data_IF_111505185757
#
_entry.id   IF_111505185757
#
_cell.length_a   1.000
_cell.length_b   1.000
_cell.length_c   1.000
_cell.angle_alpha   90.00
_cell.angle_beta   90.00
_cell.angle_gamma   90.00
#
_symmetry.space_group_name_H-M   'P 1'
#
loop_
_entity.id
_entity.type
_entity.pdbx_description
1 polymer ?
#
# COMPACT_ATOMS: atom_id res chain seq x y z
N UNK A 1 -65.46 -58.91 39.33
CA UNK A 1 -64.49 -58.55 38.30
C UNK A 1 -64.78 -57.51 38.36
N UNK A 2 -65.43 -56.46 38.60
CA UNK A 2 -65.20 -54.90 38.28
C UNK A 2 -64.20 -53.79 38.69
N UNK A 3 -62.81 -53.80 38.98
CA UNK A 3 -62.37 -53.29 39.24
C UNK A 3 -60.00 -52.99 38.21
N UNK A 4 -60.36 -54.73 37.40
CA UNK A 4 -58.98 -54.42 36.54
C UNK A 4 -58.84 -53.59 35.39
N UNK A 5 -59.90 -52.73 35.01
CA UNK A 5 -60.16 -52.02 33.88
C UNK A 5 -59.21 -50.41 34.04
N UNK A 6 -59.86 -50.43 35.53
CA UNK A 6 -59.53 -49.12 36.22
C UNK A 6 -58.31 -49.13 36.65
N UNK A 7 -57.66 -50.13 37.12
CA UNK A 7 -56.16 -49.94 37.71
C UNK A 7 -55.63 -49.72 36.49
N UNK A 8 -55.71 -50.70 35.49
CA UNK A 8 -55.01 -50.49 33.84
C UNK A 8 -54.76 -48.83 33.28
N UNK A 9 -55.83 -48.29 33.19
CA UNK A 9 -56.33 -46.91 32.98
C UNK A 9 -55.53 -46.41 33.43
N UNK A 10 -55.31 -46.18 35.14
CA UNK A 10 -54.23 -45.45 36.33
C UNK A 10 -53.17 -45.74 35.91
N UNK A 11 -52.68 -46.78 35.30
CA UNK A 11 -51.15 -46.83 35.07
C UNK A 11 -51.01 -46.44 33.89
N UNK A 12 -51.79 -46.44 33.06
CA UNK A 12 -51.40 -45.84 31.66
C UNK A 12 -50.64 -44.36 31.82
N UNK A 13 -51.97 -43.68 32.50
CA UNK A 13 -52.03 -42.26 32.85
C UNK A 13 -50.73 -42.24 33.63
N UNK A 14 -50.48 -42.69 34.72
CA UNK A 14 -48.92 -42.35 35.19
C UNK A 14 -48.10 -42.34 34.45
N UNK A 15 -47.69 -43.23 33.85
CA UNK A 15 -46.93 -44.02 32.60
C UNK A 15 -46.37 -42.37 31.79
N UNK A 16 -47.52 -42.27 31.59
CA UNK A 16 -47.74 -40.92 30.32
C UNK A 16 -47.09 -39.80 31.63
N UNK A 17 -47.86 -39.41 32.26
CA UNK A 17 -47.75 -38.10 33.25
C UNK A 17 -46.21 -38.48 33.69
N UNK A 18 -45.59 -39.88 33.94
CA UNK A 18 -44.11 -39.57 34.38
C UNK A 18 -43.04 -39.51 33.17
N UNK A 19 -43.88 -40.00 32.01
CA UNK A 19 -43.16 -39.39 30.75
C UNK A 19 -42.79 -38.08 30.29
N UNK A 20 -44.01 -37.54 30.23
CA UNK A 20 -43.77 -35.96 30.49
C UNK A 20 -43.47 -35.09 31.32
N UNK A 21 -43.14 -35.30 32.35
CA UNK A 21 -42.68 -34.72 33.38
C UNK A 21 -40.61 -35.09 33.37
N UNK A 22 -39.99 -36.38 33.03
CA UNK A 22 -39.03 -36.73 32.52
C UNK A 22 -38.40 -35.93 31.22
N UNK A 23 -39.52 -35.70 30.35
CA UNK A 23 -38.99 -34.84 29.06
C UNK A 23 -39.05 -33.40 29.87
N UNK A 24 -39.72 -33.36 30.56
CA UNK A 24 -39.95 -31.72 31.03
C UNK A 24 -38.86 -31.19 31.89
N UNK A 25 -38.32 -32.38 32.56
CA UNK A 25 -37.29 -32.39 33.27
C UNK A 25 -35.70 -32.45 32.45
N UNK A 26 -35.72 -32.63 31.41
CA UNK A 26 -34.78 -33.36 30.16
C UNK A 26 -34.38 -31.71 29.64
N UNK A 27 -35.61 -31.21 29.21
CA UNK A 27 -35.81 -29.65 28.37
C UNK A 27 -34.90 -28.46 29.58
N UNK A 28 -35.14 -28.74 30.96
CA UNK A 28 -34.73 -28.09 31.98
C UNK A 28 -33.45 -27.61 31.78
N UNK A 29 -32.76 -28.81 31.86
CA UNK A 29 -31.16 -28.94 31.80
C UNK A 29 -30.18 -28.60 30.78
N UNK A 30 -30.93 -28.19 29.53
CA UNK A 30 -30.89 -27.57 28.58
C UNK A 30 -30.70 -26.31 28.20
N UNK A 31 -30.55 -25.03 28.70
CA UNK A 31 -30.09 -23.90 28.48
C UNK A 31 -29.62 -23.15 29.20
N UNK A 32 -28.21 -23.21 29.68
CA UNK A 32 -27.30 -23.17 29.95
C UNK A 32 -26.03 -22.84 28.80
N UNK A 33 -26.60 -22.47 27.71
CA UNK A 33 -25.68 -22.22 26.24
C UNK A 33 -25.10 -20.65 26.81
N UNK A 34 -24.10 -20.65 28.29
CA UNK A 34 -22.93 -19.71 28.25
C UNK A 34 -22.86 -19.71 26.48
N UNK A 35 -22.89 -18.78 25.88
CA UNK A 35 -21.61 -18.20 24.85
C UNK A 35 -20.39 -18.80 25.28
N UNK A 36 -19.99 -20.03 24.71
CA UNK A 36 -18.81 -20.58 25.02
C UNK A 36 -18.44 -19.55 23.74
N UNK A 37 -17.46 -18.46 24.40
CA UNK A 37 -16.58 -17.26 24.14
C UNK A 37 -15.93 -18.82 23.06
N UNK A 38 -15.67 -18.68 22.20
CA UNK A 38 -15.16 -19.51 20.90
C UNK A 38 -13.34 -19.05 21.86
N UNK A 39 -12.61 -19.65 22.12
CA UNK A 39 -11.42 -20.05 22.32
C UNK A 39 -10.68 -19.19 21.04
N UNK A 40 -9.87 -18.24 20.78
CA UNK A 40 -8.77 -17.86 19.85
C UNK A 40 -8.31 -19.30 18.90
N UNK A 41 -8.32 -19.47 17.78
CA UNK A 41 -8.03 -20.56 17.26
C UNK A 41 -6.50 -20.12 17.29
N UNK A 42 -5.96 -21.15 17.42
CA UNK A 42 -4.37 -20.43 17.38
C UNK A 42 -4.27 -21.31 16.33
N UNK A 43 -3.87 -19.90 15.67
CA UNK A 43 -3.23 -19.97 14.55
C UNK A 43 -1.66 -20.47 13.90
N UNK A 44 -1.79 -21.72 12.81
CA UNK A 44 -0.76 -22.25 12.86
C UNK A 44 0.34 -21.38 12.30
N UNK A 45 1.72 -22.06 12.79
CA UNK A 45 3.05 -20.67 12.41
C UNK A 45 2.93 -20.85 11.08
N UNK A 46 3.14 -19.56 10.64
CA UNK A 46 3.47 -19.04 9.20
C UNK A 46 4.64 -18.37 8.65
N UNK A 47 5.18 -18.65 7.59
CA UNK A 47 6.09 -17.94 7.21
C UNK A 47 6.24 -16.50 6.25
N UNK A 48 6.31 -15.51 6.21
CA UNK A 48 6.04 -14.46 5.10
C UNK A 48 7.67 -13.82 4.90
N UNK A 49 7.97 -14.18 3.51
CA UNK A 49 9.35 -13.73 2.80
C UNK A 49 8.40 -12.34 2.91
N UNK A 50 9.58 -11.23 2.42
CA UNK A 50 9.12 -9.48 2.63
C UNK A 50 10.73 -9.33 1.41
N UNK A 51 10.26 -8.69 0.14
CA UNK A 51 11.03 -8.53 -0.80
C UNK A 51 10.78 -6.75 -0.59
N UNK A 52 11.99 -5.70 -0.10
CA UNK A 52 11.39 -4.34 -0.33
C UNK A 52 12.86 -3.52 -1.36
N UNK A 53 12.28 -3.47 -2.51
CA UNK A 53 13.35 -2.74 -3.10
C UNK A 53 14.49 -1.57 -2.77
N UNK A 54 14.00 -0.83 -2.46
CA UNK A 54 14.94 0.22 -1.16
C UNK A 54 14.56 0.71 -0.27
N UNK A 55 14.87 1.01 0.92
CA UNK A 55 14.35 1.82 1.71
C UNK A 55 14.61 3.45 1.45
N UNK A 56 13.54 3.68 1.89
CA UNK A 56 12.88 5.29 2.30
C UNK A 56 11.64 5.32 2.66
N UNK A 57 10.77 6.85 3.12
CA UNK A 57 10.12 6.59 3.93
C UNK A 57 9.17 5.93 3.40
N UNK A 58 8.29 6.26 2.23
CA UNK A 58 7.35 5.81 1.74
C UNK A 58 7.43 4.02 1.79
N UNK A 59 8.23 3.37 1.29
CA UNK A 59 8.39 2.00 1.11
C UNK A 59 8.45 1.30 2.45
N UNK A 60 9.25 2.17 3.32
CA UNK A 60 9.56 1.76 4.76
C UNK A 60 7.95 1.79 5.54
N UNK A 61 7.18 2.96 5.30
CA UNK A 61 5.84 2.90 5.81
C UNK A 61 5.15 1.69 5.43
N UNK A 62 5.20 1.51 4.12
CA UNK A 62 4.34 0.23 3.63
C UNK A 62 5.01 -0.79 4.47
N UNK A 63 5.81 -1.41 4.46
CA UNK A 63 6.31 -2.75 5.23
C UNK A 63 5.81 -2.37 6.45
N UNK A 64 5.82 -1.64 7.33
CA UNK A 64 5.55 -1.37 8.68
C UNK A 64 3.68 -1.71 8.45
N UNK A 65 2.93 -0.94 7.46
CA UNK A 65 1.88 -1.35 7.41
C UNK A 65 1.45 -2.62 6.97
N UNK A 66 2.36 -3.01 6.19
CA UNK A 66 1.93 -4.81 6.12
C UNK A 66 2.23 -5.56 7.17
N UNK A 67 3.09 -5.29 7.86
CA UNK A 67 2.97 -5.78 9.92
C UNK A 67 1.83 -5.60 10.70
N UNK A 68 1.10 -4.54 10.56
CA UNK A 68 0.33 -4.26 11.18
C UNK A 68 -0.99 -4.71 10.81
N UNK A 69 -0.65 -4.66 9.23
CA UNK A 69 -2.25 -5.61 8.56
C UNK A 69 -2.11 -7.03 9.29
N UNK A 70 -0.91 -7.83 8.99
CA UNK A 70 -0.89 -9.02 9.91
C UNK A 70 -1.36 -8.87 11.03
N UNK A 71 -0.67 -8.35 11.68
CA UNK A 71 -1.08 -8.48 13.33
C UNK A 71 -2.66 -8.02 13.74
N UNK A 72 -3.26 -6.67 12.90
CA UNK A 72 -4.72 -6.64 13.02
C UNK A 72 -5.67 -8.32 12.27
N UNK A 73 -5.27 -8.99 11.50
CA UNK A 73 -5.55 -10.22 11.31
C UNK A 73 -5.14 -11.71 11.83
N UNK A 74 -4.15 -11.22 13.08
CA UNK A 74 -4.40 -12.04 13.98
C UNK A 74 -2.54 -12.93 13.86
N UNK A 75 -1.67 -12.41 13.11
CA UNK A 75 -0.29 -13.02 13.01
C UNK A 75 0.52 -11.92 13.49
N UNK A 76 0.97 -12.60 14.23
CA UNK A 76 2.20 -12.04 15.73
C UNK A 76 3.36 -12.09 15.39
N UNK A 77 4.38 -11.18 14.47
CA UNK A 77 6.25 -12.08 14.68
C UNK A 77 6.17 -12.40 15.94
N UNK A 78 7.13 -13.51 15.95
CA UNK A 78 7.53 -14.11 16.92
C UNK A 78 6.98 -14.92 17.39
N UNK A 79 5.43 -15.21 17.49
CA UNK A 79 4.36 -16.11 18.45
C UNK A 79 3.68 -16.71 17.12
N UNK A 80 3.29 -16.43 16.53
CA UNK A 80 2.33 -17.72 14.97
C UNK A 80 3.09 -17.17 13.37
N UNK A 81 3.99 -15.76 13.49
CA UNK A 81 4.65 -15.39 12.64
C UNK A 81 6.25 -15.42 12.41
N UNK A 82 6.49 -15.83 11.08
CA UNK A 82 8.14 -15.46 11.41
C UNK A 82 7.95 -14.87 9.60
N UNK A 83 8.85 -13.37 9.81
CA UNK A 83 8.66 -12.54 8.48
C UNK A 83 10.22 -12.84 8.33
N UNK A 84 10.71 -13.25 7.34
CA UNK A 84 12.09 -13.17 6.77
C UNK A 84 11.93 -11.54 5.95
N UNK A 85 12.65 -11.10 5.95
CA UNK A 85 13.12 -9.50 5.01
C UNK A 85 14.05 -9.40 4.55
N UNK A 86 14.31 -8.59 3.34
CA UNK A 86 15.22 -8.29 2.25
C UNK A 86 14.81 -7.27 1.75
N UNK A 87 16.01 -6.08 1.49
CA UNK A 87 16.35 -5.50 1.16
C UNK A 87 17.23 -5.03 0.01
N UNK A 88 16.26 -4.65 -1.58
CA UNK A 88 17.45 -4.66 -2.61
C UNK A 88 18.37 -3.65 -2.97
N UNK A 89 17.98 -2.50 -1.82
CA UNK A 89 19.26 -0.88 -2.13
C UNK A 89 18.91 -0.43 -3.00
N UNK A 90 18.02 -0.58 -3.70
CA UNK A 90 17.99 0.21 -4.89
C UNK A 90 18.86 -0.71 -6.66
N UNK A 91 19.03 -1.97 -5.58
CA UNK A 91 20.30 -2.63 -6.94
C UNK A 91 19.67 -3.72 -7.57
N UNK A 92 18.86 -3.70 -8.39
CA UNK A 92 18.11 -4.59 -9.25
C UNK A 92 18.79 -5.97 -9.41
N UNK A 93 20.28 -6.00 -9.48
CA UNK A 93 20.84 -7.00 -9.94
C UNK A 93 20.88 -8.16 -8.44
N UNK A 94 21.04 -7.47 -7.63
CA UNK A 94 20.64 -8.50 -6.41
C UNK A 94 19.67 -8.92 -5.44
N UNK A 95 18.24 -8.49 -6.63
CA UNK A 95 16.72 -8.70 -6.40
C UNK A 95 16.56 -10.09 -6.64
N UNK A 96 17.18 -10.89 -8.31
CA UNK A 96 16.79 -12.33 -8.38
C UNK A 96 17.32 -13.10 -7.12
N UNK A 97 18.71 -12.74 -7.09
CA UNK A 97 19.29 -13.37 -5.34
C UNK A 97 18.67 -13.58 -4.13
N UNK A 98 17.93 -12.28 -3.82
CA UNK A 98 17.36 -12.15 -2.44
C UNK A 98 15.76 -12.82 -2.81
N UNK A 99 15.35 -12.70 -3.73
CA UNK A 99 13.86 -13.84 -4.26
C UNK A 99 14.38 -15.05 -3.95
N UNK A 100 15.27 -15.43 -4.29
CA UNK A 100 15.83 -17.07 -3.83
C UNK A 100 16.12 -17.44 -2.89
N UNK A 101 16.74 -16.40 -2.08
CA UNK A 101 17.01 -16.95 -0.80
C UNK A 101 15.54 -16.91 0.12
N UNK A 102 14.54 -15.32 -0.01
CA UNK A 102 13.40 -15.64 0.76
C UNK A 102 12.40 -17.27 0.34
N UNK A 103 12.21 -17.56 -1.00
CA UNK A 103 11.92 -18.80 -1.34
C UNK A 103 12.19 -20.31 -0.50
N UNK A 104 14.20 -19.99 -0.47
CA UNK A 104 14.05 -21.35 0.16
C UNK A 104 14.14 -20.70 1.60
N UNK A 105 13.67 -20.14 2.33
CA UNK A 105 13.40 -20.06 3.94
C UNK A 105 11.97 -20.39 3.88
N UNK A 106 11.52 -21.97 2.83
CA UNK A 106 10.23 -22.25 2.90
C UNK A 106 8.81 -20.86 3.18
N UNK A 107 8.91 -19.66 2.83
CA UNK A 107 7.97 -19.05 3.19
C UNK A 107 6.58 -19.36 2.77
N UNK A 108 5.44 -19.43 3.37
CA UNK A 108 4.21 -19.58 2.78
C UNK A 108 3.67 -18.53 1.66
N UNK A 109 3.61 -17.36 2.31
CA UNK A 109 3.71 -16.51 1.00
C UNK A 109 4.75 -15.01 0.66
N UNK A 110 4.90 -14.84 -0.40
CA UNK A 110 5.74 -13.65 -0.65
C UNK A 110 5.27 -12.38 -1.20
N UNK A 111 5.82 -11.20 -0.66
CA UNK A 111 5.68 -9.78 -0.64
C UNK A 111 6.32 -9.38 -1.48
N UNK A 112 6.34 -8.37 -2.80
CA UNK A 112 7.28 -7.54 -3.38
C UNK A 112 6.44 -6.25 -3.20
N UNK A 113 7.60 -5.73 -2.44
CA UNK A 113 7.24 -4.35 -2.00
C UNK A 113 7.63 -3.00 -2.89
N UNK A 114 7.15 -2.71 -4.02
CA UNK A 114 7.75 -1.94 -5.29
C UNK A 114 7.70 -2.57 -6.50
N UNK A 115 7.58 -2.41 -7.87
CA UNK A 115 7.42 -2.64 -8.64
C UNK A 115 8.51 -3.82 -8.86
N UNK A 116 9.91 -3.32 -9.20
CA UNK A 116 11.51 -4.25 -9.60
C UNK A 116 11.16 -5.15 -8.31
N UNK A 117 10.70 -5.34 -6.85
CA UNK A 117 10.98 -6.21 -6.06
C UNK A 117 9.73 -7.90 -6.56
N UNK A 118 8.22 -6.75 -6.98
CA UNK A 118 7.27 -8.08 -7.19
C UNK A 118 8.03 -8.33 -8.67
N UNK A 119 8.35 -7.92 -9.45
CA UNK A 119 8.82 -8.64 -10.97
C UNK A 119 10.27 -9.36 -10.56
N UNK A 120 10.92 -9.38 -9.92
CA UNK A 120 12.26 -10.04 -8.95
C UNK A 120 11.54 -11.43 -8.48
N UNK A 121 10.45 -11.34 -7.63
CA UNK A 121 9.82 -12.39 -7.17
C UNK A 121 9.18 -13.49 -7.79
N UNK A 122 8.58 -12.62 -8.88
CA UNK A 122 7.75 -13.25 -10.07
C UNK A 122 8.56 -14.10 -11.09
N UNK A 123 9.84 -13.87 -10.91
CA UNK A 123 10.38 -14.70 -11.83
C UNK A 123 11.24 -15.89 -11.28
N UNK A 124 10.99 -15.73 -10.10
CA UNK A 124 11.80 -17.07 -9.20
C UNK A 124 10.70 -18.30 -8.83
N UNK A 125 9.17 -17.98 -9.19
CA UNK A 125 8.50 -18.96 -8.49
C UNK A 125 7.11 -18.53 -9.26
N UNK A 126 6.32 -19.58 -9.56
CA UNK A 126 5.02 -19.71 -9.90
C UNK A 126 4.08 -20.11 -9.11
N UNK A 127 4.63 -20.67 -8.14
CA UNK A 127 3.50 -21.77 -6.99
C UNK A 127 3.63 -21.38 -5.73
N UNK A 128 4.14 -20.61 -5.43
CA UNK A 128 4.05 -19.69 -4.46
C UNK A 128 3.46 -18.84 -3.86
N UNK A 129 2.42 -18.40 -3.60
CA UNK A 129 1.80 -16.81 -3.29
C UNK A 129 2.01 -15.74 -3.64
N UNK A 130 2.32 -15.06 -4.14
CA UNK A 130 2.62 -13.47 -4.45
C UNK A 130 1.61 -12.58 -4.22
N UNK A 131 2.22 -11.46 -3.27
CA UNK A 131 1.02 -10.13 -2.63
C UNK A 131 1.63 -9.43 -3.25
N UNK A 132 1.26 -8.11 -4.15
CA UNK A 132 1.57 -7.22 -4.37
C UNK A 132 1.68 -6.08 -3.37
N UNK A 133 2.99 -5.44 -3.13
CA UNK A 133 2.64 -4.28 -2.30
C UNK A 133 3.47 -2.96 -2.88
N UNK A 134 1.91 -2.35 -2.94
CA UNK A 134 2.65 -0.80 -3.60
C UNK A 134 2.76 -0.82 -5.37
N UNK A 135 2.44 -1.87 -6.48
CA UNK A 135 2.31 -1.79 -7.43
C UNK A 135 2.04 -1.23 -8.41
N UNK A 136 2.33 -0.22 -9.54
CA UNK A 136 1.66 1.11 -9.91
C UNK A 136 0.99 0.25 -11.14
N UNK A 137 0.98 -0.47 -11.84
CA UNK A 137 0.78 -0.70 -12.97
C UNK A 137 0.86 -2.20 -13.20
N UNK A 138 -0.04 -3.66 -12.09
CA UNK A 138 0.52 -4.97 -12.35
C UNK A 138 0.06 -5.62 -13.34
N UNK A 139 -0.62 -4.89 -14.51
CA UNK A 139 -0.95 -5.62 -16.27
C UNK A 139 0.15 -4.92 -16.88
N UNK A 140 0.67 -3.90 -16.79
CA UNK A 140 1.78 -3.42 -17.60
C UNK A 140 2.67 -3.74 -16.71
N UNK A 141 3.25 -4.46 -15.87
CA UNK A 141 4.93 -5.16 -15.49
C UNK A 141 4.53 -6.45 -15.53
N UNK A 142 3.31 -6.74 -16.24
CA UNK A 142 3.55 -8.21 -16.57
C UNK A 142 3.45 -8.88 -15.68
N UNK A 143 2.80 -9.04 -14.33
CA UNK A 143 2.46 -9.77 -13.05
C UNK A 143 1.25 -10.05 -12.98
N UNK A 144 0.06 -10.03 -13.17
CA UNK A 144 -1.34 -10.24 -13.86
C UNK A 144 -1.72 -9.77 -15.07
N UNK A 145 -2.57 -11.31 -15.38
CA UNK A 145 -3.24 -11.03 -16.74
C UNK A 145 -4.44 -9.51 -16.53
N UNK A 146 -5.05 -9.33 -15.88
CA UNK A 146 -6.21 -8.66 -15.43
C UNK A 146 -6.38 -7.99 -14.12
N UNK A 147 -6.92 -6.73 -13.61
CA UNK A 147 -7.31 -6.38 -12.24
C UNK A 147 -8.23 -7.17 -11.63
N UNK A 148 -9.17 -7.19 -12.26
CA UNK A 148 -10.16 -7.87 -11.68
C UNK A 148 -10.17 -9.57 -10.98
N UNK A 149 -9.39 -10.21 -12.13
CA UNK A 149 -8.84 -11.55 -12.62
C UNK A 149 -7.90 -11.97 -12.69
N UNK A 150 -6.50 -11.98 -11.34
CA UNK A 150 -5.06 -12.06 -12.27
C UNK A 150 -4.51 -13.81 -12.40
N UNK A 151 -5.33 -14.36 -12.01
CA UNK A 151 -5.27 -15.15 -13.15
C UNK A 151 -3.90 -16.48 -12.89
N UNK A 152 -3.36 -15.78 -11.50
CA UNK A 152 -2.11 -16.29 -11.51
C UNK A 152 -1.64 -17.13 -10.08
N UNK A 153 -0.48 -16.54 -9.68
CA UNK A 153 -0.36 -16.66 -8.32
C UNK A 153 0.28 -15.59 -7.50
N UNK A 154 0.01 -14.38 -8.20
CA UNK A 154 0.09 -13.10 -7.77
C UNK A 154 -1.39 -12.57 -7.46
N UNK A 155 -1.70 -11.67 -6.83
CA UNK A 155 -2.72 -10.77 -6.34
C UNK A 155 -2.15 -9.63 -5.48
N UNK A 156 -2.59 -8.43 -4.87
CA UNK A 156 -2.20 -7.52 -4.48
C UNK A 156 -2.65 -6.16 -4.21
N UNK A 157 -2.10 -5.27 -3.98
CA UNK A 157 -2.57 -3.78 -3.56
C UNK A 157 -1.53 -2.76 -5.08
N UNK A 158 -2.47 -1.82 -5.08
CA UNK A 158 -2.10 -1.09 -6.14
C UNK A 158 -1.57 0.10 -5.95
N UNK A 159 -0.63 1.05 -5.91
CA UNK A 159 -0.17 2.58 -5.57
C UNK A 159 -1.03 3.61 -6.53
N UNK A 160 -1.44 2.63 -7.26
CA UNK A 160 -1.85 3.66 -8.98
C UNK A 160 -2.17 5.27 -8.23
N UNK A 161 -0.90 6.46 -8.28
CA UNK A 161 -1.63 7.93 -7.99
C UNK A 161 -2.33 8.49 -8.95
N UNK A 162 -3.44 9.26 -8.84
CA UNK A 162 -4.13 10.07 -9.35
C UNK A 162 -3.05 10.98 -10.33
N UNK A 163 -2.68 10.43 -11.15
CA UNK A 163 -1.53 12.14 -11.60
C UNK A 163 -2.71 12.86 -12.19
N UNK A 164 -3.81 12.90 -13.11
CA UNK A 164 -4.28 13.88 -13.33
C UNK A 164 -4.72 15.26 -12.63
N UNK A 165 -5.35 14.52 -11.29
CA UNK A 165 -5.48 15.47 -10.22
C UNK A 165 -3.99 15.79 -9.59
N UNK A 166 -3.31 15.66 -9.66
CA UNK A 166 -1.72 16.14 -9.14
C UNK A 166 -1.30 16.60 -10.17
N UNK A 167 -1.39 16.70 -11.37
CA UNK A 167 -1.11 17.89 -12.47
C UNK A 167 -1.97 18.99 -12.60
N UNK A 168 -3.29 18.85 -12.51
CA UNK A 168 -4.31 19.67 -12.08
C UNK A 168 -3.96 20.77 -10.61
N UNK A 169 -3.31 20.25 -9.44
CA UNK A 169 -3.39 20.54 -8.50
C UNK A 169 -2.32 21.49 -8.15
N UNK A 170 -1.05 21.03 -9.05
CA UNK A 170 -0.15 21.89 -9.89
C UNK A 170 -0.62 23.13 -10.58
N UNK A 171 -1.60 22.82 -11.29
CA UNK A 171 -2.07 24.33 -11.98
C UNK A 171 -2.82 24.92 -11.43
N UNK A 172 -3.77 24.56 -10.32
CA UNK A 172 -3.97 25.16 -9.27
C UNK A 172 -3.57 26.30 -8.66
N UNK A 173 -2.43 25.60 -7.87
CA UNK A 173 -1.17 26.51 -6.82
C UNK A 173 -0.26 27.26 -7.85
N UNK A 174 0.20 27.13 -8.86
CA UNK A 174 0.90 27.50 -10.37
C UNK A 174 0.30 27.88 -11.43
N UNK A 175 -1.16 29.12 -11.01
CA UNK A 175 -1.58 29.52 -12.47
C UNK A 175 -1.16 30.16 -14.07
N UNK A 176 -0.01 30.69 -13.40
CA UNK A 176 1.05 30.96 -14.52
C UNK A 176 1.97 30.46 -15.07
N UNK A 177 2.28 29.08 -14.32
CA UNK A 177 2.90 27.77 -15.20
C UNK A 177 2.62 27.20 -16.35
N UNK A 178 3.77 27.25 -17.42
CA UNK A 178 3.51 27.07 -19.01
C UNK A 178 4.32 25.50 -18.94
N UNK A 179 5.06 25.08 -18.45
CA UNK A 179 6.21 24.11 -18.47
C UNK A 179 6.38 22.99 -17.58
N UNK A 180 6.21 21.82 -17.53
CA UNK A 180 6.41 21.04 -16.38
C UNK A 180 7.79 19.99 -16.90
N UNK A 181 8.56 20.10 -16.47
CA UNK A 181 9.67 18.83 -15.94
C UNK A 181 9.07 17.64 -15.41
N UNK A 182 9.19 16.50 -15.82
CA UNK A 182 9.17 15.43 -15.45
C UNK A 182 10.34 14.40 -15.10
N UNK A 183 10.44 14.54 -13.90
CA UNK A 183 11.83 13.85 -13.56
C UNK A 183 11.63 12.14 -13.08
N UNK A 184 12.28 11.41 -13.57
CA UNK A 184 12.27 9.74 -13.68
C UNK A 184 13.33 9.25 -13.11
N UNK A 185 12.79 7.93 -13.37
CA UNK A 185 14.00 6.73 -12.95
C UNK A 185 14.06 6.19 -14.57
N UNK A 186 14.88 6.23 -15.19
CA UNK A 186 15.32 5.03 -16.93
C UNK A 186 15.03 3.49 -16.70
N UNK A 187 15.24 3.11 -15.17
CA UNK A 187 15.68 2.22 -14.51
C UNK A 187 14.10 0.95 -14.19
N UNK A 188 13.05 2.07 -13.79
CA UNK A 188 12.11 1.72 -13.32
C UNK A 188 10.34 1.42 -13.97
N UNK A 189 9.68 0.27 -14.47
CA UNK A 189 8.79 0.62 -15.36
C UNK A 189 7.55 1.42 -14.89
N UNK A 190 7.08 1.17 -13.40
CA UNK A 190 6.30 2.17 -13.03
C UNK A 190 6.32 3.32 -13.18
N UNK A 191 7.49 3.98 -13.17
CA UNK A 191 7.80 5.67 -13.40
C UNK A 191 7.34 5.76 -14.80
N UNK A 192 7.83 4.97 -15.94
CA UNK A 192 7.71 4.63 -17.47
C UNK A 192 6.38 5.00 -17.46
N UNK A 193 5.38 4.10 -17.18
CA UNK A 193 3.92 4.19 -16.72
C UNK A 193 3.18 5.37 -16.49
N UNK A 194 3.80 6.36 -15.60
CA UNK A 194 3.06 7.34 -15.08
C UNK A 194 3.45 8.74 -16.04
N UNK A 195 4.33 8.98 -16.29
CA UNK A 195 5.62 9.57 -17.25
C UNK A 195 4.41 9.83 -18.44
N UNK A 196 3.72 8.93 -19.14
CA UNK A 196 2.70 8.90 -20.25
C UNK A 196 1.47 9.64 -19.43
N UNK A 197 1.13 9.41 -18.62
CA UNK A 197 -0.21 9.61 -17.85
C UNK A 197 0.24 11.26 -17.43
N UNK A 198 1.51 11.80 -17.12
CA UNK A 198 1.32 13.05 -16.48
C UNK A 198 1.78 13.95 -18.14
N UNK A 199 1.93 13.52 -18.87
CA UNK A 199 2.40 14.19 -20.49
C UNK A 199 1.10 14.50 -20.68
N UNK A 200 -0.21 13.37 -20.61
CA UNK A 200 -1.42 13.63 -21.06
C UNK A 200 -2.19 14.45 -20.53
N UNK A 201 -1.96 14.06 -18.74
CA UNK A 201 -2.80 15.26 -18.19
C UNK A 201 -1.84 17.11 -18.09
N UNK A 202 -0.67 17.15 -18.45
CA UNK A 202 -0.17 18.70 -18.47
C UNK A 202 -0.65 19.18 -19.87
N UNK A 203 -0.78 18.16 -20.94
CA UNK A 203 -1.66 18.86 -22.58
C UNK A 203 -2.77 19.23 -22.17
N UNK A 204 -3.36 18.53 -21.38
CA UNK A 204 -4.97 18.73 -21.03
C UNK A 204 -5.22 20.07 -20.12
N UNK A 205 -4.05 20.12 -19.37
CA UNK A 205 -3.84 21.52 -18.53
C UNK A 205 -3.26 22.46 -19.12
N UNK A 206 -3.33 22.80 -20.66
CA UNK A 206 -2.17 23.56 -21.30
C UNK A 206 -1.19 24.00 -21.11
N UNK A 207 -0.48 22.92 -20.27
CA UNK A 207 1.07 22.75 -20.03
C UNK A 207 1.97 21.65 -21.20
N UNK A 208 3.44 22.62 -21.57
CA UNK A 208 4.37 21.53 -22.24
C UNK A 208 4.97 20.97 -21.12
N UNK A 209 4.73 19.35 -21.71
CA UNK A 209 5.65 18.89 -20.67
C UNK A 209 6.97 18.35 -21.33
N UNK A 210 7.77 18.18 -20.31
CA UNK A 210 9.56 17.68 -20.85
C UNK A 210 9.78 16.63 -20.01
N UNK A 211 10.51 15.64 -20.51
CA UNK A 211 10.56 14.31 -19.59
C UNK A 211 12.34 14.40 -19.39
N UNK A 212 12.46 14.04 -18.16
CA UNK A 212 14.02 13.55 -18.05
C UNK A 212 14.41 12.35 -16.86
N UNK A 213 15.01 11.71 -18.31
CA UNK A 213 15.28 9.83 -17.84
C UNK A 213 16.86 10.56 -16.79
N UNK A 214 16.78 9.79 -15.62
CA UNK A 214 18.10 9.09 -15.11
C UNK A 214 18.53 7.92 -14.84
N UNK A 215 19.33 7.28 -14.61
CA UNK A 215 19.99 6.18 -14.85
C UNK A 215 20.50 5.57 -13.53
N UNK A 216 20.27 6.50 -12.76
CA UNK A 216 20.92 6.31 -11.19
C UNK A 216 20.53 7.69 -10.49
N UNK A 217 20.62 7.38 -8.89
CA UNK A 217 20.65 8.66 -7.99
C UNK A 217 21.93 9.46 -8.62
N UNK A 218 22.66 9.46 -8.69
CA UNK A 218 24.01 9.86 -8.99
C UNK A 218 23.74 11.18 -10.10
N UNK A 219 22.99 11.30 -10.83
CA UNK A 219 22.87 11.98 -11.64
C UNK A 219 21.77 13.18 -11.86
N UNK A 220 20.77 12.74 -10.30
CA UNK A 220 20.03 13.61 -9.75
C UNK A 220 20.22 14.80 -9.80
N UNK A 221 20.68 15.49 -9.07
CA UNK A 221 21.57 16.72 -8.75
C UNK A 221 21.52 17.32 -9.92
N UNK A 222 22.70 17.20 -10.73
CA UNK A 222 22.69 17.58 -12.07
C UNK A 222 21.62 17.86 -12.92
N UNK A 223 20.83 16.82 -13.19
CA UNK A 223 19.33 16.77 -13.45
C UNK A 223 18.82 18.23 -13.53
N UNK A 224 18.17 18.03 -12.08
CA UNK A 224 17.40 18.97 -11.20
C UNK A 224 18.08 20.26 -11.57
N UNK A 225 19.15 21.04 -11.30
CA UNK A 225 20.20 21.92 -12.38
C UNK A 225 19.60 22.43 -13.44
N UNK A 226 19.34 21.45 -14.05
CA UNK A 226 19.24 21.26 -15.78
C UNK A 226 18.16 21.90 -15.55
N UNK A 227 17.10 21.09 -15.03
CA UNK A 227 15.29 21.54 -14.81
C UNK A 227 14.99 22.93 -14.52
N UNK A 228 15.53 22.95 -13.75
CA UNK A 228 15.24 24.42 -13.07
C UNK A 228 15.71 25.91 -13.58
N UNK A 229 16.15 25.37 -14.75
CA UNK A 229 16.59 26.41 -15.79
C UNK A 229 15.29 26.41 -16.73
N UNK A 230 14.67 25.63 -17.31
CA UNK A 230 13.75 24.84 -18.63
C UNK A 230 12.25 24.87 -18.48
N UNK A 231 11.92 24.94 -17.12
CA UNK A 231 10.64 24.47 -16.86
C UNK A 231 10.15 25.31 -15.40
N UNK A 232 8.91 25.52 -15.39
CA UNK A 232 8.29 26.65 -14.42
C UNK A 232 7.95 25.45 -12.92
N UNK A 233 7.84 24.20 -12.72
CA UNK A 233 8.11 23.33 -11.56
C UNK A 233 8.14 21.84 -12.41
N UNK A 234 8.79 21.18 -11.48
CA UNK A 234 9.11 19.49 -11.31
C UNK A 234 7.88 18.75 -10.96
N UNK A 235 7.54 17.86 -11.42
CA UNK A 235 6.68 16.77 -10.99
C UNK A 235 7.70 15.40 -10.79
N UNK A 236 7.38 14.56 -9.79
CA UNK A 236 7.80 13.37 -9.76
C UNK A 236 6.69 12.50 -9.41
N UNK A 237 6.93 11.32 -10.79
CA UNK A 237 5.95 10.37 -10.48
C UNK A 237 6.14 9.17 -9.30
N UNK A 238 5.25 7.94 -9.00
CA UNK A 238 6.00 7.29 -8.44
C UNK A 238 7.54 6.51 -8.76
N UNK A 239 8.37 7.24 -8.25
CA UNK A 239 9.78 6.79 -8.28
C UNK A 239 10.49 6.62 -7.13
N UNK A 240 10.77 4.96 -7.07
CA UNK A 240 11.55 4.98 -5.53
C UNK A 240 13.52 5.52 -5.98
N UNK A 241 13.73 5.70 -6.81
CA UNK A 241 15.09 6.16 -7.44
C UNK A 241 15.45 7.36 -6.60
N UNK A 242 14.17 8.34 -7.44
CA UNK A 242 14.38 9.67 -6.94
C UNK A 242 13.94 9.96 -5.42
N UNK A 243 12.85 9.29 -5.12
CA UNK A 243 11.87 9.17 -3.76
C UNK A 243 13.33 8.78 -2.58
N UNK A 244 13.76 8.28 -2.65
CA UNK A 244 14.99 7.58 -2.16
C UNK A 244 16.13 8.85 -2.04
N UNK A 245 16.43 9.48 -2.83
CA UNK A 245 17.46 11.00 -3.26
C UNK A 245 16.71 12.39 -3.08
N UNK A 246 15.52 12.17 -2.32
CA UNK A 246 13.98 13.42 -2.32
C UNK A 246 15.16 14.76 -1.81
N UNK A 247 15.80 14.83 -1.10
CA UNK A 247 16.46 15.61 -0.02
C UNK A 247 17.26 16.12 -1.29
N UNK A 248 18.10 15.68 -1.99
CA UNK A 248 19.04 16.21 -3.11
C UNK A 248 18.29 16.84 -4.24
N UNK A 249 17.00 16.35 -4.68
CA UNK A 249 16.13 17.21 -5.31
C UNK A 249 15.57 18.33 -4.89
N UNK A 250 15.17 18.32 -3.23
CA UNK A 250 14.55 19.56 -2.70
C UNK A 250 16.04 20.51 -2.41
N UNK A 251 16.88 20.06 -2.32
CA UNK A 251 18.04 21.20 -2.29
C UNK A 251 18.31 21.93 -3.19
N UNK A 252 18.38 21.11 -4.70
CA UNK A 252 18.75 21.70 -5.77
C UNK A 252 17.82 22.41 -6.40
N UNK A 253 16.35 22.18 -6.22
CA UNK A 253 14.94 22.89 -6.62
C UNK A 253 14.97 24.23 -5.50
N UNK A 254 15.56 24.46 -4.73
CA UNK A 254 15.28 25.23 -3.85
C UNK A 254 16.19 26.17 -4.12
N UNK A 255 17.01 25.97 -4.71
CA UNK A 255 18.61 27.04 -5.24
C UNK A 255 17.90 28.26 -6.22
N UNK A 256 16.65 27.39 -7.01
CA UNK A 256 16.36 28.14 -7.94
C UNK A 256 14.76 28.66 -8.02
N UNK A 257 14.28 28.19 -6.47
CA UNK A 257 12.47 28.33 -6.17
C UNK A 257 11.16 27.66 -6.85
N UNK A 258 12.60 27.03 -7.52
CA UNK A 258 11.72 25.76 -8.48
C UNK A 258 10.28 24.65 -7.76
N UNK A 259 9.47 24.90 -7.61
CA UNK A 259 8.00 23.94 -7.42
C UNK A 259 8.55 22.44 -7.44
N UNK A 260 8.21 21.78 -6.65
CA UNK A 260 8.03 20.56 -6.62
C UNK A 260 6.99 19.75 -6.28
N UNK A 261 5.86 19.04 -7.18
CA UNK A 261 4.75 18.40 -7.35
C UNK A 261 5.11 17.25 -7.32
N UNK A 262 4.56 16.08 -6.54
CA UNK A 262 4.93 15.06 -5.98
C UNK A 262 3.91 14.07 -6.27
N UNK A 263 4.06 12.58 -6.21
CA UNK A 263 3.05 11.25 -6.38
C UNK A 263 2.38 11.14 -5.10
N UNK A 264 3.32 11.06 -3.62
CA UNK A 264 3.24 10.83 -2.08
C UNK A 264 3.53 11.59 -1.49
N UNK A 265 2.72 11.63 -0.40
CA UNK A 265 2.78 12.60 0.99
C UNK A 265 3.77 12.36 1.37
N UNK A 266 4.79 11.57 1.73
CA UNK A 266 6.40 11.32 2.01
C UNK A 266 6.83 12.79 1.64
N UNK A 267 6.98 12.40 0.09
CA UNK A 267 7.48 13.08 -0.45
C UNK A 267 7.31 14.71 -0.17
N UNK A 268 6.16 14.86 0.04
CA UNK A 268 5.94 16.20 0.54
C UNK A 268 6.28 16.85 1.49
N UNK A 269 5.98 15.69 2.77
CA UNK A 269 6.87 15.70 4.45
C UNK A 269 8.42 16.26 3.82
N UNK A 270 9.32 15.89 2.98
CA UNK A 270 10.82 16.02 2.68
C UNK A 270 10.89 17.32 2.31
N UNK A 271 9.58 17.93 1.76
CA UNK A 271 10.29 19.38 0.92
C UNK A 271 9.45 19.48 0.29
N UNK A 272 8.84 18.85 -0.73
CA UNK A 272 7.62 18.38 -1.73
C UNK A 272 6.66 19.55 -1.40
N UNK A 273 6.08 20.80 -2.31
CA UNK A 273 5.15 21.66 -2.40
C UNK A 273 3.90 20.58 -2.55
N UNK A 274 3.31 19.98 -2.85
CA UNK A 274 1.79 19.61 -2.84
C UNK A 274 2.00 17.93 -3.43
N UNK A 275 0.73 17.38 -3.02
CA UNK A 275 0.30 16.35 -3.79
C UNK A 275 -1.37 15.95 -3.72
N UNK A 276 -1.77 14.77 -4.42
CA UNK A 276 -2.70 14.56 -4.18
C UNK A 276 -2.11 12.84 -3.89
N UNK A 277 -2.85 12.30 -2.90
CA UNK A 277 -1.63 10.86 -2.60
C UNK A 277 -2.74 10.27 -2.03
N UNK A 278 -2.15 8.34 -1.71
CA UNK A 278 -2.92 8.21 -0.37
C UNK A 278 -1.93 8.20 0.42
N UNK A 279 -2.17 7.37 1.92
CA UNK A 279 -1.47 7.62 3.01
C UNK A 279 -0.58 5.90 2.93
N UNK A 280 0.76 5.59 2.72
CA UNK A 280 1.24 4.46 2.41
C UNK A 280 1.88 3.49 3.32
N UNK A 281 0.93 4.46 4.33
CA UNK A 281 1.05 2.68 5.70
C UNK A 281 -0.60 2.35 5.68
N UNK A 282 -1.38 2.88 5.26
CA UNK A 282 -2.87 2.09 4.77
C UNK A 282 -2.54 1.62 3.40
N UNK A 283 -1.69 1.38 2.59
CA UNK A 283 -1.47 0.57 1.59
C UNK A 283 -0.62 -0.56 2.14
N UNK A 284 0.20 -0.31 2.70
CA UNK A 284 0.89 -1.47 3.88
C UNK A 284 -0.29 -2.17 4.38
N UNK A 285 -0.87 -1.86 5.30
CA UNK A 285 -2.42 -2.39 6.08
C UNK A 285 -3.19 -3.26 5.38
N UNK A 286 -3.21 -2.75 3.82
CA UNK A 286 -4.22 -3.52 2.84
C UNK A 286 -3.38 -4.60 2.44
N UNK A 287 -2.12 -4.12 2.39
CA UNK A 287 -1.60 -5.53 1.77
C UNK A 287 -1.29 -6.29 2.75
N UNK A 288 -0.94 -6.35 4.10
CA UNK A 288 -1.17 -7.51 5.02
C UNK A 288 -2.28 -8.10 5.18
N UNK A 289 -3.34 -7.24 5.48
CA UNK A 289 -4.71 -7.84 5.61
C UNK A 289 -4.98 -9.45 4.07
N UNK A 290 -4.43 -8.43 3.06
CA UNK A 290 -4.17 -9.70 1.78
C UNK A 290 -3.81 -10.72 1.92
N UNK A 291 -2.50 -10.49 2.64
CA UNK A 291 -0.92 -11.59 2.90
C UNK A 291 -2.12 -12.94 3.42
N UNK A 292 -2.49 -12.00 5.12
CA UNK A 292 -3.52 -13.29 6.03
C UNK A 292 -4.41 -13.43 5.44
N UNK A 293 -5.19 -13.35 4.54
CA UNK A 293 -6.40 -14.05 3.59
C UNK A 293 -5.60 -14.87 2.86
N UNK A 294 -4.74 -15.01 2.43
CA UNK A 294 -4.04 -15.89 1.20
C UNK A 294 -3.88 -17.27 2.36
N UNK A 295 -2.90 -16.50 3.62
CA UNK A 295 -2.47 -17.97 4.45
C UNK A 295 -3.35 -18.48 5.30
N UNK A 296 -4.79 -17.81 5.65
CA UNK A 296 -6.25 -18.04 5.88
C UNK A 296 -7.05 -19.35 5.13
N UNK A 297 -6.34 -19.38 3.83
CA UNK A 297 -6.93 -19.81 2.70
C UNK A 297 -8.56 -19.42 2.57
N UNK A 298 -8.56 -18.26 3.06
CA UNK A 298 -10.41 -17.18 2.32
C UNK A 298 -10.25 -16.68 1.32
N UNK A 299 -8.78 -16.25 0.17
CA UNK A 299 -8.68 -15.85 -0.85
C UNK A 299 -7.22 -16.35 -1.01
N UNK A 300 -7.61 -16.93 -2.93
CA UNK A 300 -6.60 -17.19 -3.15
C UNK A 300 -6.07 -16.20 -4.70
N UNK A 301 -4.66 -15.88 -5.06
CA UNK A 301 -4.26 -15.26 -5.86
C UNK A 301 -5.23 -15.20 -7.04
N UNK A 302 -5.20 -16.01 -7.73
CA UNK A 302 -5.88 -15.91 -8.94
C UNK A 302 -7.23 -15.53 -9.12
N UNK A 303 -8.12 -15.51 -8.03
CA UNK A 303 -9.24 -15.23 -8.31
C UNK A 303 -9.83 -13.53 -7.51
N UNK A 304 -8.69 -13.69 -6.51
CA UNK A 304 -8.79 -12.00 -5.82
C UNK A 304 -8.53 -11.02 -6.48
N UNK A 305 -8.89 -10.05 -6.64
CA UNK A 305 -8.76 -8.94 -7.46
C UNK A 305 -8.02 -8.00 -6.81
N UNK A 306 -6.83 -7.12 -7.99
CA UNK A 306 -5.80 -6.29 -7.09
C UNK A 306 -6.44 -5.12 -6.45
N UNK A 307 -6.59 -5.03 -5.59
CA UNK A 307 -7.44 -3.74 -4.58
C UNK A 307 -6.52 -2.34 -4.96
N UNK A 308 -7.70 -1.51 -5.32
CA UNK A 308 -6.97 -0.27 -5.59
C UNK A 308 -7.79 0.72 -4.73
N UNK A 309 -6.71 1.44 -4.15
CA UNK A 309 -7.79 3.28 -3.52
C UNK A 309 -8.25 4.06 -5.08
N UNK A 310 -9.57 4.45 -4.07
CA UNK A 310 -10.55 5.44 -5.42
C UNK A 310 -9.85 6.86 -5.09
N UNK A 311 -9.77 7.27 -3.76
CA UNK A 311 -9.34 8.52 -3.79
C UNK A 311 -8.22 8.69 -3.13
N UNK A 312 -8.07 10.17 -3.21
CA UNK A 312 -6.77 10.62 -2.63
C UNK A 312 -6.61 11.81 -1.68
N UNK A 313 -6.11 11.88 -0.29
CA UNK A 313 -5.94 13.06 0.19
C UNK A 313 -5.35 13.94 -0.24
N UNK A 314 -5.80 15.16 -0.82
CA UNK A 314 -5.01 16.61 -1.01
C UNK A 314 -3.99 17.15 0.23
N UNK A 315 -2.61 17.24 -0.10
CA UNK A 315 -1.65 17.42 0.86
C UNK A 315 -0.87 18.78 0.35
N UNK A 316 -0.50 19.78 1.22
CA UNK A 316 0.23 20.90 0.67
C UNK A 316 1.53 21.35 2.11
N UNK A 317 2.34 21.69 1.69
CA UNK A 317 3.41 21.94 2.13
C UNK A 317 3.53 23.51 3.04
N UNK A 318 2.77 24.07 3.95
CA UNK A 318 2.49 25.92 3.57
C UNK A 318 4.13 25.80 3.83
N UNK A 319 5.20 25.46 5.09
CA UNK A 319 6.51 26.12 4.96
C UNK A 319 7.03 25.79 3.34
N UNK A 320 6.98 25.13 3.18
CA UNK A 320 7.47 25.00 1.02
C UNK A 320 7.29 26.20 0.59
N UNK A 321 5.31 26.06 0.43
CA UNK A 321 4.67 27.36 -0.04
C UNK A 321 5.56 28.37 0.06
N UNK A 322 5.81 28.98 1.56
CA UNK A 322 5.75 30.27 2.24
C UNK A 322 7.47 30.70 1.62
N UNK A 323 8.22 29.45 1.35
CA UNK A 323 9.73 29.66 1.13
C UNK A 323 10.05 29.79 -0.41
N UNK A 324 9.34 29.44 -1.05
CA UNK A 324 9.32 29.35 -3.06
C UNK A 324 7.94 30.71 -2.96
N UNK A 325 7.45 31.18 -2.15
CA UNK A 325 6.54 32.73 -2.60
C UNK A 325 5.02 32.45 -2.95
N UNK A 326 4.71 31.32 -3.08
CA UNK A 326 3.64 30.61 -3.48
C UNK A 326 2.17 31.51 -2.56
N UNK A 327 1.41 31.55 -2.82
CA UNK A 327 0.05 32.05 -2.11
C UNK A 327 -1.02 30.75 -2.30
N UNK A 328 -1.42 30.09 -1.13
CA UNK A 328 -2.50 28.85 -0.99
C UNK A 328 -3.59 29.24 -1.32
N UNK A 329 -4.35 29.41 -2.56
CA UNK A 329 -5.79 29.52 -2.72
C UNK A 329 -6.59 29.13 -1.53
N UNK A 330 -7.48 29.92 -1.31
CA UNK A 330 -8.58 29.78 -0.03
C UNK A 330 -9.16 28.77 -0.19
N UNK A 331 -9.27 28.04 -1.29
CA UNK A 331 -10.42 27.07 -1.25
C UNK A 331 -9.80 25.43 -0.54
N UNK A 332 -8.73 25.77 -1.01
CA UNK A 332 -7.18 24.71 -0.01
C UNK A 332 -7.20 24.07 0.87
N UNK A 333 -7.53 25.62 2.06
CA UNK A 333 -7.02 25.73 3.59
C UNK A 333 -8.28 25.02 4.05
N UNK A 334 -9.77 25.08 3.43
CA UNK A 334 -10.53 24.00 4.28
C UNK A 334 -10.38 22.78 3.29
N UNK A 335 -10.06 22.11 1.87
CA UNK A 335 -10.23 21.24 1.48
C UNK A 335 -9.37 20.14 1.31
N UNK A 336 -7.80 21.18 1.59
CA UNK A 336 -6.64 20.30 1.73
C UNK A 336 -6.04 20.06 3.32
N UNK A 337 -5.50 19.09 3.18
CA UNK A 337 -4.22 18.49 4.86
C UNK A 337 -2.68 19.63 4.65
N UNK A 338 -2.80 20.65 5.22
CA UNK A 338 -1.49 21.65 5.33
C UNK A 338 -0.63 21.11 6.50
N UNK A 339 -0.06 20.83 6.07
CA UNK A 339 1.65 20.09 6.95
C UNK A 339 2.91 21.88 6.75
N UNK A 340 3.48 21.39 7.74
CA UNK A 340 4.68 22.51 8.05
C UNK A 340 5.75 21.19 8.10
N UNK A 341 6.99 21.47 7.56
CA UNK A 341 8.13 20.83 7.36
C UNK A 341 8.64 21.74 8.22
N UNK A 342 9.81 21.44 9.29
CA UNK A 342 10.86 22.27 9.45
C UNK A 342 12.15 22.65 8.40
N UNK A 343 12.59 24.11 7.96
CA UNK A 343 13.60 24.13 7.47
C UNK A 343 14.81 23.40 7.57
N UNK A 344 15.62 22.56 6.73
CA UNK A 344 16.88 22.18 7.09
C UNK A 344 17.80 23.24 7.81
N UNK A 345 18.21 24.34 8.13
CA UNK A 345 18.48 25.66 8.13
C UNK A 345 18.45 25.53 9.60
N UNK A 346 17.66 24.87 10.16
CA UNK A 346 17.51 25.05 11.63
C UNK A 346 18.11 23.77 12.84
N UNK A 347 18.07 22.79 11.23
CA UNK A 347 18.26 21.48 12.33
C UNK A 347 20.06 21.22 12.60
N UNK A 348 20.95 22.49 12.21
CA UNK A 348 22.14 22.34 11.89
C UNK A 348 23.03 22.89 13.66
N UNK A 349 21.91 23.59 14.27
CA UNK A 349 22.55 24.30 15.64
C UNK A 349 22.22 23.81 17.09
N UNK A 350 21.51 22.09 17.21
CA UNK A 350 21.40 22.08 18.45
C UNK A 350 22.39 20.50 18.69
#
# INVERSE_FOLDING_TARGET
>A
MKNKGLIASVAVILLFLGATFVYQLGMRSGTNQASEASEPVEKAEKTVGILQFVSHEALDAITEGIKEGLKESGYTEGDNLTIEFQNGQADQSKLATMSQQLLNKDADVLVGVATPAAQALANVTQDVPIVLGAVTDPVGANLVADMDQPGGNITGVSDKAPVAAQIKLAKDLLPEAKTVGILYSSTEDNSKYQVAEAEAAAEENGLTSKSYAVPSSNEIAQMVQVMAREVDFIYIPLDNTIANAMQTVVQEANKSKTPIITSVDTMVEQGGLATVGQDQFTIGVETGKMVAAILDGTAEPATTPIYTFNDGETIINETQAQLLGITIPENFKDEAKLITTTPENEASDE
#
